data_IF_497517362690
#
_entry.id   IF_497517362690
#
_cell.length_a   1.000
_cell.length_b   1.000
_cell.length_c   1.000
_cell.angle_alpha   90.00
_cell.angle_beta   90.00
_cell.angle_gamma   90.00
#
_symmetry.space_group_name_H-M   'P 1'
#
loop_
_entity.id
_entity.type
_entity.pdbx_description
1 polymer ?
#
# COMPACT_ATOMS: atom_id res chain seq x y z
N UNK A 1 -7.04 19.32 34.53
CA UNK A 1 -6.56 20.66 34.63
C UNK A 1 -7.85 21.35 33.60
N UNK A 2 -8.95 21.93 34.14
CA UNK A 2 -9.84 22.62 33.26
C UNK A 2 -9.44 23.53 32.46
N UNK A 3 -9.56 23.60 31.31
CA UNK A 3 -9.87 24.77 30.24
C UNK A 3 -10.05 25.88 30.45
N UNK A 4 -9.34 26.95 31.13
CA UNK A 4 -10.23 28.35 31.17
C UNK A 4 -9.98 28.91 29.86
N UNK A 5 -11.73 28.85 28.75
CA UNK A 5 -11.51 29.71 27.87
C UNK A 5 -11.98 31.55 28.43
N UNK A 6 -11.00 32.23 28.80
CA UNK A 6 -11.02 33.43 28.78
C UNK A 6 -11.99 34.03 26.97
N UNK A 7 -13.48 34.72 27.57
CA UNK A 7 -13.69 35.23 26.25
C UNK A 7 -13.15 36.29 26.24
N UNK A 8 -12.86 37.03 25.47
CA UNK A 8 -12.66 38.18 25.17
C UNK A 8 -13.66 38.57 24.67
N UNK A 9 -14.22 39.73 24.80
CA UNK A 9 -15.27 40.19 24.10
C UNK A 9 -15.34 40.47 22.72
N UNK A 10 -15.89 39.46 22.00
CA UNK A 10 -16.36 39.69 20.54
C UNK A 10 -16.65 40.80 20.12
N UNK A 11 -16.07 42.00 19.59
CA UNK A 11 -16.89 42.98 18.88
C UNK A 11 -17.71 42.49 17.91
N UNK A 12 -19.25 42.54 18.27
CA UNK A 12 -20.24 41.89 17.37
C UNK A 12 -20.55 42.99 15.78
N UNK A 13 -19.50 42.88 15.47
CA UNK A 13 -19.09 42.78 13.72
C UNK A 13 -18.77 41.85 13.04
N UNK A 14 -19.52 41.15 12.53
CA UNK A 14 -18.95 40.22 11.51
C UNK A 14 -18.18 39.17 11.88
N UNK A 15 -19.56 38.01 12.30
CA UNK A 15 -18.45 36.51 12.34
C UNK A 15 -18.57 35.99 11.36
N UNK A 16 -16.98 36.40 11.04
CA UNK A 16 -16.63 35.69 9.92
C UNK A 16 -16.18 33.94 10.82
N UNK A 17 -16.73 33.26 10.33
CA UNK A 17 -16.64 31.76 10.49
C UNK A 17 -15.13 31.23 10.12
N UNK A 18 -14.00 32.04 10.54
CA UNK A 18 -12.81 31.97 10.02
C UNK A 18 -12.25 30.07 10.91
N UNK A 19 -11.94 29.70 10.12
CA UNK A 19 -11.35 28.23 10.57
C UNK A 19 -10.50 28.46 11.36
N UNK A 20 -10.33 27.56 12.44
CA UNK A 20 -9.28 27.92 12.98
C UNK A 20 -8.67 26.08 13.59
N UNK A 21 -7.70 25.77 13.88
CA UNK A 21 -6.74 24.93 14.39
C UNK A 21 -6.30 24.74 15.72
N UNK A 22 -5.98 23.46 16.49
CA UNK A 22 -5.48 23.49 17.64
C UNK A 22 -4.00 23.02 17.22
N UNK A 23 -2.80 23.74 17.74
CA UNK A 23 -0.99 23.44 17.72
C UNK A 23 -1.12 22.38 18.38
N UNK A 24 0.12 22.05 18.48
CA UNK A 24 0.87 20.71 19.02
C UNK A 24 1.31 21.26 20.22
N UNK A 25 1.04 22.77 20.88
CA UNK A 25 0.91 23.47 21.81
C UNK A 25 -0.42 23.74 22.55
N UNK A 26 -1.53 22.99 22.09
CA UNK A 26 -2.79 23.06 22.30
C UNK A 26 -3.67 24.39 22.36
N UNK A 27 -2.91 25.14 21.43
CA UNK A 27 -3.08 26.36 21.19
C UNK A 27 -3.91 25.98 20.28
N UNK A 28 -5.52 27.23 20.72
CA UNK A 28 -6.41 27.44 19.18
C UNK A 28 -6.30 28.50 18.32
N UNK A 29 -5.55 28.14 16.99
CA UNK A 29 -5.28 29.48 15.83
C UNK A 29 -5.86 29.35 14.98
N UNK A 30 -6.11 30.95 14.54
CA UNK A 30 -7.35 31.31 13.63
C UNK A 30 -6.18 31.19 12.31
N UNK A 31 -6.89 30.39 11.22
CA UNK A 31 -6.23 30.70 10.05
C UNK A 31 -6.38 31.77 9.26
N UNK A 32 -5.35 32.21 9.44
CA UNK A 32 -5.08 33.20 7.91
C UNK A 32 -4.03 33.20 6.63
N UNK A 33 -3.61 34.37 6.09
CA UNK A 33 -2.84 34.01 4.95
C UNK A 33 -1.36 33.90 5.76
N UNK A 34 -1.05 34.74 6.62
CA UNK A 34 0.25 34.69 7.13
C UNK A 34 0.03 33.52 8.83
N UNK A 35 -1.01 32.70 9.21
CA UNK A 35 -0.90 31.92 9.47
C UNK A 35 -1.58 30.79 8.40
N UNK A 36 -1.51 30.32 7.78
CA UNK A 36 -2.25 28.74 7.05
C UNK A 36 -2.18 27.62 7.85
N UNK A 37 -3.27 27.16 7.79
CA UNK A 37 -3.82 25.52 8.66
C UNK A 37 -2.73 24.70 8.39
N UNK A 38 -2.24 24.24 8.78
CA UNK A 38 -0.90 23.28 8.44
C UNK A 38 -1.93 22.07 8.01
N UNK A 39 -1.24 21.10 6.36
CA UNK A 39 -1.86 20.58 6.07
C UNK A 39 -1.11 19.49 6.08
N UNK A 40 -1.43 18.15 6.33
CA UNK A 40 -0.43 17.42 6.70
C UNK A 40 -1.12 15.97 5.62
N UNK A 41 -0.14 15.28 4.68
CA UNK A 41 -0.65 14.27 3.85
C UNK A 41 -0.49 12.85 5.39
N UNK A 42 -2.11 12.72 4.98
CA UNK A 42 -2.50 11.44 5.75
C UNK A 42 -1.77 10.15 5.53
N UNK A 43 -0.79 10.23 4.56
CA UNK A 43 -0.22 8.56 4.13
C UNK A 43 0.86 9.30 4.83
N UNK A 44 1.55 10.38 4.64
CA UNK A 44 2.75 10.67 5.74
C UNK A 44 2.85 10.71 6.79
N UNK A 45 1.86 10.76 7.68
CA UNK A 45 1.34 10.36 8.96
C UNK A 45 1.19 9.52 9.55
N UNK A 46 0.44 8.31 8.40
CA UNK A 46 0.55 7.30 8.85
C UNK A 46 1.95 6.25 9.08
N UNK A 47 2.80 6.69 8.14
CA UNK A 47 4.16 6.40 8.00
C UNK A 47 5.23 6.89 9.38
N UNK A 48 4.59 7.89 9.92
CA UNK A 48 5.76 8.67 10.92
C UNK A 48 4.78 7.57 12.09
N UNK A 49 3.86 7.25 12.48
CA UNK A 49 2.85 6.48 13.15
C UNK A 49 3.27 5.11 13.72
N UNK A 50 4.20 4.80 12.19
CA UNK A 50 4.58 3.04 11.95
C UNK A 50 3.93 2.51 11.48
N UNK A 51 2.42 3.09 10.78
CA UNK A 51 1.39 2.04 10.04
C UNK A 51 1.29 1.43 8.83
N UNK A 52 2.55 2.15 7.98
CA UNK A 52 2.88 1.59 7.04
C UNK A 52 3.84 0.98 6.79
N UNK A 53 2.98 -0.56 5.55
CA UNK A 53 4.34 -1.51 5.92
C UNK A 53 3.99 -2.36 4.43
N UNK A 54 5.48 -2.50 3.75
CA UNK A 54 5.51 -3.38 2.83
C UNK A 54 6.26 -4.92 2.65
N UNK A 55 5.72 -5.56 1.67
CA UNK A 55 6.72 -6.96 1.41
C UNK A 55 6.85 -6.64 -0.28
N UNK A 56 8.20 -7.29 -0.69
CA UNK A 56 8.81 -6.99 -2.06
C UNK A 56 9.07 -8.72 -2.66
N UNK A 57 9.00 -9.22 -3.61
CA UNK A 57 9.71 -9.78 -4.04
C UNK A 57 10.84 -9.55 -5.25
N UNK A 58 11.52 -9.45 -5.42
CA UNK A 58 12.21 -9.89 -6.49
C UNK A 58 13.06 -11.14 -7.52
N UNK A 59 13.20 -11.24 -8.19
CA UNK A 59 13.51 -12.28 -9.19
C UNK A 59 15.02 -11.67 -10.33
N UNK A 60 16.11 -11.50 -9.73
CA UNK A 60 16.91 -10.57 -10.02
C UNK A 60 17.47 -11.44 -11.35
N UNK A 61 18.39 -10.38 -12.11
CA UNK A 61 18.65 -11.32 -13.52
C UNK A 61 19.69 -12.71 -13.03
N UNK A 62 20.06 -12.96 -11.95
CA UNK A 62 20.90 -14.63 -11.89
C UNK A 62 20.09 -15.28 -11.54
N UNK A 63 18.44 -15.02 -11.24
CA UNK A 63 16.79 -15.87 -10.59
C UNK A 63 16.05 -15.30 -11.42
N UNK A 64 15.91 -15.32 -12.69
CA UNK A 64 15.03 -14.92 -13.41
C UNK A 64 13.39 -15.85 -13.25
N UNK A 65 12.91 -14.95 -13.26
CA UNK A 65 11.40 -15.43 -13.26
C UNK A 65 11.25 -16.49 -14.94
N UNK A 66 11.03 -17.99 -14.86
CA UNK A 66 10.78 -18.36 -15.81
C UNK A 66 9.94 -18.19 -16.87
N UNK A 67 9.73 -18.13 -18.07
CA UNK A 67 8.85 -18.57 -18.92
C UNK A 67 7.63 -18.93 -18.59
N UNK A 68 6.73 -18.70 -18.30
CA UNK A 68 5.02 -19.70 -18.13
C UNK A 68 4.89 -19.43 -16.66
N UNK A 69 6.02 -18.75 -15.72
CA UNK A 69 5.60 -19.03 -14.20
C UNK A 69 5.43 -17.86 -13.85
N UNK A 70 4.97 -17.88 -12.68
CA UNK A 70 4.35 -16.71 -11.77
C UNK A 70 4.84 -16.64 -10.82
N UNK A 71 4.96 -15.45 -9.87
CA UNK A 71 5.12 -14.74 -8.66
C UNK A 71 3.45 -15.27 -8.32
N UNK A 72 3.36 -15.76 -6.96
CA UNK A 72 2.03 -15.65 -6.17
C UNK A 72 2.13 -15.02 -4.61
N UNK A 73 1.60 -14.23 -4.51
CA UNK A 73 1.35 -12.93 -3.18
C UNK A 73 0.13 -13.00 -2.64
N UNK A 74 -0.36 -14.09 -1.86
CA UNK A 74 -1.14 -14.28 -0.72
C UNK A 74 -1.14 -13.46 0.18
N UNK A 75 -2.05 -12.42 0.66
CA UNK A 75 -2.33 -12.02 1.86
C UNK A 75 -3.55 -12.14 2.33
N UNK A 76 -3.43 -12.11 3.69
CA UNK A 76 -5.03 -11.80 4.12
C UNK A 76 -4.46 -11.07 5.99
N UNK A 77 -5.77 -10.16 5.73
CA UNK A 77 -5.69 -9.06 7.24
C UNK A 77 -6.62 -9.78 8.07
N UNK A 78 -6.00 -9.36 9.15
CA UNK A 78 -6.79 -9.44 10.91
C UNK A 78 -8.56 -9.12 11.07
N UNK A 79 -9.02 -9.29 11.97
CA UNK A 79 -10.23 -8.62 11.57
C UNK A 79 -10.35 -7.08 11.89
N UNK A 80 -11.16 -6.50 11.50
CA UNK A 80 -11.49 -5.11 11.83
C UNK A 80 -9.88 -4.23 10.67
N UNK A 81 -8.93 -4.96 10.45
CA UNK A 81 -8.22 -4.21 9.60
C UNK A 81 -8.73 -3.87 8.05
N UNK A 82 -8.55 -2.90 7.64
CA UNK A 82 -8.76 -2.10 6.26
C UNK A 82 -7.52 -1.67 5.68
N UNK A 83 -6.95 -2.46 5.13
CA UNK A 83 -5.85 -2.29 4.53
C UNK A 83 -5.85 -1.16 3.43
N UNK A 84 -5.03 -0.16 3.39
CA UNK A 84 -5.48 0.86 1.81
C UNK A 84 -3.86 0.08 1.53
N UNK A 85 -3.81 -0.64 -0.08
CA UNK A 85 -2.77 -0.90 -0.49
C UNK A 85 -2.39 -0.65 -1.93
N UNK A 86 -1.11 -0.28 -2.31
CA UNK A 86 -0.90 0.26 -3.36
C UNK A 86 0.28 -1.22 -4.19
N UNK A 87 -0.30 -1.45 -5.39
CA UNK A 87 0.60 -2.48 -5.85
C UNK A 87 1.86 -1.61 -6.67
N UNK A 88 3.52 -2.16 -6.84
CA UNK A 88 3.92 -1.42 -7.96
C UNK A 88 4.31 -3.31 -8.45
N UNK A 89 4.76 -3.30 -10.00
CA UNK A 89 5.08 -4.33 -10.36
C UNK A 89 6.10 -3.98 -11.49
N UNK A 90 7.37 -4.69 -11.83
CA UNK A 90 8.37 -4.44 -12.23
C UNK A 90 8.71 -5.68 -13.98
N UNK A 91 8.66 -5.88 -14.71
CA UNK A 91 9.55 -6.77 -15.16
C UNK A 91 10.80 -6.15 -16.65
N UNK A 92 11.16 -7.48 -16.97
CA UNK A 92 12.31 -7.89 -17.95
C UNK A 92 11.72 -7.56 -19.25
N UNK A 93 10.56 -8.60 -19.11
CA UNK A 93 9.16 -8.55 -20.72
C UNK A 93 7.92 -9.00 -20.35
N UNK A 94 7.08 -9.15 -21.48
CA UNK A 94 5.85 -9.29 -21.34
C UNK A 94 5.29 -10.18 -19.97
N UNK A 95 4.40 -9.58 -19.20
CA UNK A 95 3.59 -9.90 -17.82
C UNK A 95 1.89 -9.78 -17.87
N UNK A 96 1.35 -10.83 -17.29
CA UNK A 96 -0.04 -10.33 -16.84
C UNK A 96 0.44 -10.16 -14.90
N UNK A 97 -0.47 -9.53 -14.78
CA UNK A 97 -0.98 -9.13 -13.21
C UNK A 97 -2.08 -9.34 -13.08
N UNK A 98 -2.79 -10.08 -12.27
CA UNK A 98 -3.94 -9.92 -11.74
C UNK A 98 -3.99 -10.38 -9.72
N UNK A 99 -5.33 -9.16 -9.43
CA UNK A 99 -5.37 -9.29 -8.10
C UNK A 99 -7.00 -10.25 -8.03
N UNK A 100 -6.69 -11.18 -7.30
CA UNK A 100 -8.03 -12.11 -6.84
C UNK A 100 -8.63 -11.63 -5.46
N UNK A 101 -9.89 -11.84 -5.13
CA UNK A 101 -10.31 -11.63 -4.04
C UNK A 101 -11.14 -13.30 -3.28
N UNK A 102 -10.98 -13.38 -2.31
CA UNK A 102 -11.67 -14.61 -1.52
C UNK A 102 -10.65 -15.86 -2.23
N UNK A 103 -9.60 -15.68 -2.38
CA UNK A 103 -8.89 -16.95 -2.88
C UNK A 103 -8.42 -18.11 -1.73
N UNK A 104 -8.52 -19.37 -2.04
CA UNK A 104 -8.39 -20.08 -0.96
C UNK A 104 -6.81 -21.14 -1.60
N UNK A 105 -5.96 -20.70 -0.92
CA UNK A 105 -4.40 -21.43 -0.93
C UNK A 105 -4.22 -22.23 0.11
N UNK A 106 -3.29 -23.15 0.29
CA UNK A 106 -2.32 -23.46 1.07
C UNK A 106 -0.83 -24.22 0.86
N UNK A 107 0.16 -24.04 2.06
CA UNK A 107 1.46 -24.40 2.08
C UNK A 107 2.18 -23.14 1.47
N UNK A 108 3.14 -23.08 0.74
CA UNK A 108 3.56 -21.96 0.31
C UNK A 108 4.76 -21.57 1.41
N UNK A 109 5.55 -20.07 1.34
CA UNK A 109 6.43 -19.88 2.21
C UNK A 109 5.88 -18.60 3.26
N UNK A 110 5.73 -18.45 4.36
CA UNK A 110 5.33 -17.35 5.22
C UNK A 110 6.44 -16.24 5.25
N UNK A 111 6.10 -14.82 4.84
CA UNK A 111 7.05 -14.05 4.84
C UNK A 111 6.53 -13.11 5.96
N UNK A 112 7.53 -11.94 6.45
CA UNK A 112 6.74 -10.48 7.12
C UNK A 112 6.40 -9.96 6.35
N UNK A 113 5.59 -8.89 6.58
CA UNK A 113 5.55 -7.76 6.09
C UNK A 113 6.65 -7.09 6.81
N UNK A 114 7.40 -5.78 6.16
CA UNK A 114 8.36 -5.11 7.05
C UNK A 114 7.79 -3.90 6.99
N UNK A 115 7.83 -3.15 7.99
CA UNK A 115 7.62 -1.32 8.58
C UNK A 115 8.32 -0.96 7.82
N UNK A 116 7.76 0.26 7.41
CA UNK A 116 7.99 1.38 6.13
C UNK A 116 9.12 2.52 6.91
N UNK A 117 8.90 2.44 8.52
CA UNK A 117 9.15 3.24 9.61
C UNK A 117 10.54 2.35 9.87
N UNK A 118 11.68 2.54 9.82
CA UNK A 118 12.67 1.23 10.35
C UNK A 118 13.03 1.59 11.60
N UNK A 119 12.04 2.68 12.45
CA UNK A 119 12.40 3.10 13.71
C UNK A 119 11.44 2.56 14.56
N UNK A 120 10.21 2.13 13.91
CA UNK A 120 9.34 1.65 14.46
C UNK A 120 9.34 0.35 14.88
N UNK A 121 8.58 -0.22 16.09
CA UNK A 121 8.88 -1.56 16.60
C UNK A 121 7.21 -2.22 16.00
N UNK A 122 5.95 -1.29 15.34
CA UNK A 122 5.02 -2.09 15.60
C UNK A 122 4.97 -3.12 14.25
N UNK A 123 4.41 -4.28 14.63
CA UNK A 123 4.48 -5.32 13.40
C UNK A 123 2.71 -5.05 12.38
N UNK A 124 2.68 -5.19 11.42
CA UNK A 124 1.24 -5.22 10.69
C UNK A 124 0.23 -6.56 11.37
N UNK A 125 -0.55 -6.60 10.59
CA UNK A 125 -1.32 -7.63 11.22
C UNK A 125 -2.27 -8.88 9.74
N UNK A 126 -1.14 -8.28 8.91
CA UNK A 126 -1.56 -9.31 7.94
C UNK A 126 -0.84 -10.77 7.93
N UNK A 127 -1.52 -11.73 7.37
CA UNK A 127 -0.48 -12.74 6.98
C UNK A 127 -0.18 -12.90 5.71
N UNK A 128 1.09 -13.16 5.34
CA UNK A 128 1.80 -13.16 3.63
C UNK A 128 2.24 -14.61 3.51
N UNK A 129 1.97 -15.44 2.37
CA UNK A 129 2.66 -16.42 1.48
C UNK A 129 2.81 -16.71 0.51
N UNK A 130 4.35 -16.27 0.27
CA UNK A 130 4.68 -16.65 -1.29
C UNK A 130 4.70 -17.96 -1.70
N UNK A 131 4.62 -17.68 -3.08
CA UNK A 131 4.04 -19.09 -3.65
C UNK A 131 3.04 -20.45 -3.12
N UNK A 132 2.51 -19.95 -2.70
CA UNK A 132 1.29 -20.71 -2.24
C UNK A 132 0.67 -21.99 -3.22
N UNK A 133 0.20 -23.26 -2.79
CA UNK A 133 -0.72 -23.89 -4.13
C UNK A 133 -2.11 -23.20 -3.87
N UNK A 134 -2.59 -22.36 -4.80
CA UNK A 134 -3.76 -22.18 -5.23
C UNK A 134 -4.62 -23.37 -5.41
N UNK A 135 -5.61 -23.13 -4.51
CA UNK A 135 -6.96 -24.28 -5.20
C UNK A 135 -7.89 -23.80 -5.86
N UNK A 136 -8.13 -22.50 -5.47
CA UNK A 136 -9.32 -21.35 -5.98
C UNK A 136 -8.83 -20.28 -5.87
N UNK A 137 -9.01 -19.70 -7.01
CA UNK A 137 -8.33 -18.22 -7.53
C UNK A 137 -9.65 -17.40 -6.88
N UNK A 138 -10.06 -17.41 -6.75
CA UNK A 138 -11.74 -16.56 -6.34
C UNK A 138 -11.85 -15.89 -7.25
N UNK A 139 -12.43 -14.51 -6.91
CA UNK A 139 -13.00 -13.36 -7.78
C UNK A 139 -11.66 -12.29 -8.24
N UNK A 140 -11.37 -12.58 -9.45
CA UNK A 140 -11.11 -11.49 -10.07
C UNK A 140 -11.70 -10.54 -9.70
N UNK A 141 -10.34 -9.30 -9.01
CA UNK A 141 -10.71 -7.79 -8.94
C UNK A 141 -9.86 -6.63 -10.01
N UNK A 142 -9.10 -7.59 -10.36
CA UNK A 142 -7.64 -6.20 -10.98
C UNK A 142 -7.01 -7.38 -11.86
N UNK A 143 -6.99 -6.33 -13.43
CA UNK A 143 -5.97 -7.39 -14.50
C UNK A 143 -5.61 -6.24 -15.18
N UNK A 144 -4.26 -6.44 -15.10
CA UNK A 144 -3.38 -5.71 -16.68
C UNK A 144 -2.27 -6.28 -17.11
N UNK A 145 -2.15 -6.27 -18.37
CA UNK A 145 -0.83 -6.33 -19.03
C UNK A 145 0.11 -5.58 -18.83
N UNK A 146 1.66 -5.80 -18.78
CA UNK A 146 2.96 -5.17 -18.64
C UNK A 146 3.49 -5.66 -19.56
N UNK A 147 3.90 -4.56 -20.69
CA UNK A 147 4.76 -4.99 -22.02
C UNK A 147 5.95 -4.69 -21.46
N UNK A 148 6.79 -5.77 -22.09
CA UNK A 148 8.58 -5.94 -21.81
C UNK A 148 9.72 -5.00 -22.74
N UNK A 149 10.28 -4.96 -21.97
CA UNK A 149 11.04 -4.21 -22.88
C UNK A 149 12.14 -4.51 -23.93
N UNK A 150 12.05 -3.83 -25.26
CA UNK A 150 13.33 -4.21 -26.00
C UNK A 150 14.56 -4.03 -26.16
N UNK A 151 15.55 -4.91 -26.13
CA UNK A 151 17.23 -4.02 -25.77
C UNK A 151 17.85 -3.70 -24.73
N UNK A 152 16.75 -4.37 -23.71
CA UNK A 152 17.59 -4.23 -21.98
C UNK A 152 17.00 -2.75 -21.57
N UNK A 153 16.12 -2.43 -22.31
CA UNK A 153 15.55 -0.94 -21.25
C UNK A 153 14.19 -1.66 -20.57
N UNK A 154 14.36 -1.31 -19.12
CA UNK A 154 13.46 -2.03 -18.49
C UNK A 154 12.00 -0.95 -18.75
N UNK A 155 11.39 -1.61 -19.73
CA UNK A 155 10.11 -1.87 -19.75
C UNK A 155 9.00 -1.52 -18.57
N UNK A 156 8.06 -0.97 -18.18
CA UNK A 156 7.12 -1.32 -17.45
C UNK A 156 7.04 -1.16 -15.78
N UNK A 157 7.13 0.17 -15.49
CA UNK A 157 6.89 -0.17 -14.14
C UNK A 157 5.67 0.33 -14.51
N UNK A 158 5.06 -0.25 -13.58
CA UNK A 158 3.33 -0.33 -13.31
C UNK A 158 2.93 0.36 -12.15
N UNK A 159 3.43 1.68 -12.23
CA UNK A 159 3.34 2.36 -11.26
C UNK A 159 2.11 3.52 -11.61
N UNK A 160 1.03 2.32 -11.68
CA UNK A 160 -0.15 2.72 -11.91
C UNK A 160 -0.40 3.47 -10.46
N UNK A 161 -1.23 4.71 -9.99
CA UNK A 161 -1.51 5.66 -8.65
C UNK A 161 -2.64 4.70 -8.11
N UNK A 162 -3.33 3.67 -8.42
CA UNK A 162 -4.07 2.95 -7.77
C UNK A 162 -4.42 2.28 -6.60
N UNK A 163 -5.39 3.24 -5.51
CA UNK A 163 -5.06 2.16 -4.16
C UNK A 163 -6.22 1.17 -3.75
N UNK A 164 -6.58 0.05 -3.67
CA UNK A 164 -6.79 -0.69 -3.52
C UNK A 164 -7.55 -0.53 -1.58
N UNK A 165 -8.66 -0.69 -1.47
CA UNK A 165 -9.04 -1.22 0.00
C UNK A 165 -9.45 -2.29 -0.13
N UNK A 166 -8.40 -3.39 0.88
CA UNK A 166 -8.87 -4.36 0.95
C UNK A 166 -9.49 -4.86 2.41
N UNK A 167 -10.14 -5.84 1.89
CA UNK A 167 -11.62 -6.20 3.47
C UNK A 167 -10.48 -6.55 4.45
N UNK A 168 -11.01 -6.97 6.05
CA UNK A 168 -10.15 -8.16 6.36
C UNK A 168 -10.79 -9.47 6.41
N UNK A 169 -10.35 -10.47 7.19
CA UNK A 169 -10.45 -12.03 7.16
C UNK A 169 -10.81 -12.50 5.93
N UNK A 170 -10.03 -12.01 4.44
CA UNK A 170 -10.40 -11.72 3.04
C UNK A 170 -8.95 -12.40 2.39
N UNK A 171 -8.82 -13.21 2.14
CA UNK A 171 -7.22 -14.00 1.42
C UNK A 171 -7.47 -12.62 0.06
N UNK A 172 -6.19 -12.17 -0.57
CA UNK A 172 -6.33 -11.77 -1.82
C UNK A 172 -4.86 -12.24 -2.24
N UNK A 173 -4.94 -13.04 -3.56
CA UNK A 173 -3.69 -13.22 -4.48
C UNK A 173 -3.34 -12.51 -5.11
N UNK A 174 -2.08 -11.89 -5.33
CA UNK A 174 -1.33 -10.73 -6.15
C UNK A 174 -0.65 -12.14 -7.35
N UNK A 175 -0.87 -11.78 -8.44
CA UNK A 175 -0.58 -13.45 -9.45
C UNK A 175 -0.03 -12.10 -10.22
N UNK A 176 1.57 -12.55 -10.57
CA UNK A 176 2.31 -11.94 -11.71
C UNK A 176 2.89 -13.22 -12.37
N UNK A 177 2.67 -13.11 -14.14
CA UNK A 177 2.89 -14.28 -14.60
C UNK A 177 3.87 -14.21 -15.90
N UNK A 178 5.04 -14.15 -15.94
CA UNK A 178 5.80 -13.98 -17.27
C UNK A 178 5.30 -14.67 -18.68
N UNK A 179 4.30 -13.96 -18.87
CA UNK A 179 3.65 -14.46 -20.65
C UNK A 179 5.05 -14.35 -21.97
N UNK A 180 6.28 -13.74 -21.62
CA UNK A 180 7.43 -13.52 -22.61
C UNK A 180 7.76 -15.63 -22.93
N UNK A 181 8.14 -15.71 -24.24
CA UNK A 181 8.71 -16.94 -24.53
C UNK A 181 10.19 -17.29 -23.74
N UNK A 182 10.63 -16.62 -22.78
CA UNK A 182 11.83 -16.29 -22.37
C UNK A 182 11.94 -15.73 -20.89
N UNK A 183 12.82 -16.32 -19.93
CA UNK A 183 12.89 -16.14 -18.74
C UNK A 183 13.48 -14.49 -18.58
N UNK A 184 12.69 -13.70 -17.77
CA UNK A 184 13.29 -12.19 -17.42
C UNK A 184 13.22 -12.03 -16.17
N UNK A 185 13.71 -10.91 -15.29
CA UNK A 185 13.63 -10.57 -14.28
C UNK A 185 11.93 -10.16 -14.02
N UNK A 186 11.36 -10.18 -12.76
CA UNK A 186 10.06 -9.75 -12.69
C UNK A 186 10.18 -8.99 -10.43
N UNK A 187 9.97 -7.96 -10.47
CA UNK A 187 9.94 -7.55 -9.32
C UNK A 187 7.97 -7.50 -8.88
N UNK A 188 7.79 -7.99 -7.80
CA UNK A 188 5.98 -7.47 -7.22
C UNK A 188 6.61 -6.53 -5.81
N UNK A 189 6.48 -5.25 -5.75
CA UNK A 189 6.14 -5.04 -4.57
C UNK A 189 4.25 -4.24 -4.00
N UNK A 190 4.22 -4.95 -2.84
CA UNK A 190 2.89 -4.26 -2.36
C UNK A 190 3.14 -3.49 -0.89
N UNK A 191 2.37 -2.29 -1.01
CA UNK A 191 2.88 -1.27 0.25
C UNK A 191 1.17 -0.88 0.65
N UNK A 192 1.29 -1.18 1.75
CA UNK A 192 -0.28 -0.77 2.71
C UNK A 192 -0.09 0.13 3.58
N UNK A 193 -0.55 0.50 4.25
CA UNK A 193 -1.23 1.46 5.61
C UNK A 193 -2.37 0.67 6.47
N UNK A 194 -2.75 0.67 7.73
CA UNK A 194 -3.86 0.05 8.50
C UNK A 194 -3.80 0.82 9.63
#
# INVERSE_FOLDING_TARGET
MPITVTRESLNTKSIHNNPSYVDKDNIQTLVSSEKPMPTVDINHLRLHEGKGFYYNKLYPDSAKLASGASIDVAIAFASGVYAHLHEDVETGGDAEFYIYSGSVVTGGTSVPALNRNFNSSNTSQSAILLNPTVTTLGTEKYASFIPGGTGGASAGAGGRSFQFVLAPLTTYLFRLTNVNGAAHMAHIILTWYE
#
